data_IF_469483127015
#
_entry.id   IF_469483127015
#
_cell.length_a   1.000
_cell.length_b   1.000
_cell.length_c   1.000
_cell.angle_alpha   90.00
_cell.angle_beta   90.00
_cell.angle_gamma   90.00
#
_symmetry.space_group_name_H-M   'P 1'
#
loop_
_entity.id
_entity.type
_entity.pdbx_description
1 polymer ?
#
# COMPACT_ATOMS: atom_id res chain seq x y z
N UNK A 1 -1.23 -14.36 -0.40
CA UNK A 1 -0.61 -14.19 -1.26
C UNK A 1 -0.98 -12.99 -2.12
N UNK A 2 -0.20 -12.10 -2.37
CA UNK A 2 -0.44 -10.50 -2.57
C UNK A 2 0.50 -10.33 -4.28
N UNK A 3 -0.67 -9.70 -5.20
CA UNK A 3 0.00 -8.94 -6.35
C UNK A 3 0.23 -7.94 -6.33
N UNK A 4 1.06 -7.16 -7.12
CA UNK A 4 1.65 -6.06 -7.24
C UNK A 4 2.06 -5.50 -8.58
N UNK A 5 0.84 -4.90 -8.68
CA UNK A 5 1.57 -4.31 -10.24
C UNK A 5 1.78 -2.71 -10.37
N UNK A 6 3.58 -2.70 -10.87
CA UNK A 6 3.53 -1.12 -11.48
C UNK A 6 2.82 -0.06 -12.42
N UNK A 7 2.18 1.20 -12.65
CA UNK A 7 1.55 1.83 -13.22
C UNK A 7 2.43 3.07 -13.30
N UNK A 8 2.96 3.19 -14.00
CA UNK A 8 4.19 4.92 -14.23
C UNK A 8 2.98 5.36 -14.39
N UNK A 9 3.38 6.90 -14.40
CA UNK A 9 2.60 8.08 -14.83
C UNK A 9 3.77 9.08 -15.38
N UNK A 10 3.00 9.20 -16.61
CA UNK A 10 4.42 10.50 -17.21
C UNK A 10 4.57 11.67 -16.03
N UNK A 11 4.23 11.57 -14.73
CA UNK A 11 4.58 12.58 -14.44
C UNK A 11 5.23 13.21 -13.45
N UNK A 12 5.69 11.89 -12.85
CA UNK A 12 6.82 11.43 -11.74
C UNK A 12 6.04 10.50 -10.82
N UNK A 13 4.91 10.69 -11.04
CA UNK A 13 3.94 9.63 -10.09
C UNK A 13 4.05 8.29 -10.47
N UNK A 14 3.77 7.50 -9.54
CA UNK A 14 3.74 5.84 -9.31
C UNK A 14 2.77 4.90 -8.69
N UNK A 15 1.83 4.61 -9.09
CA UNK A 15 0.83 3.88 -8.55
C UNK A 15 0.96 2.60 -8.51
N UNK A 16 0.96 1.73 -7.57
CA UNK A 16 1.25 0.38 -7.15
C UNK A 16 -0.38 -0.20 -6.97
N UNK A 17 -0.91 -1.04 -7.89
CA UNK A 17 -2.04 -2.06 -7.74
C UNK A 17 -1.87 -3.33 -6.78
N UNK A 18 -2.87 -3.28 -6.06
CA UNK A 18 -2.35 -4.26 -5.51
C UNK A 18 -3.80 -5.39 -5.10
N UNK A 19 -3.57 -6.69 -4.86
CA UNK A 19 -4.77 -7.41 -5.41
C UNK A 19 -4.37 -8.69 -4.41
N UNK A 20 -5.39 -9.33 -3.70
CA UNK A 20 -5.05 -10.42 -2.68
C UNK A 20 -5.21 -10.30 -0.96
N UNK A 21 -3.98 -10.87 -0.57
CA UNK A 21 -3.63 -10.38 1.10
C UNK A 21 -2.79 -9.76 1.53
N UNK A 22 -2.54 -8.48 1.90
CA UNK A 22 -1.08 -7.94 2.80
C UNK A 22 -1.25 -8.74 4.14
N UNK A 23 -0.47 -10.17 4.03
CA UNK A 23 -0.19 -10.08 5.37
C UNK A 23 1.57 -11.30 5.35
N UNK A 24 1.63 -12.01 6.69
CA UNK A 24 2.78 -12.73 6.31
C UNK A 24 3.87 -11.57 5.76
N UNK A 25 4.89 -12.38 4.90
CA UNK A 25 6.13 -12.45 4.85
C UNK A 25 5.81 -11.44 3.52
N UNK A 26 4.10 -11.04 2.98
CA UNK A 26 3.78 -10.27 1.98
C UNK A 26 4.13 -9.02 2.27
N UNK A 27 3.23 -8.59 3.75
CA UNK A 27 3.98 -7.02 4.36
C UNK A 27 5.50 -6.59 4.00
N UNK A 28 6.36 -7.56 4.19
CA UNK A 28 7.80 -6.63 3.77
C UNK A 28 8.34 -6.94 2.38
N UNK A 29 7.50 -7.95 1.85
CA UNK A 29 7.33 -7.39 0.12
C UNK A 29 6.73 -6.39 -0.27
N UNK A 30 5.78 -5.54 0.13
CA UNK A 30 5.41 -4.62 -0.43
C UNK A 30 6.35 -3.25 0.34
N UNK A 31 6.45 -3.72 1.66
CA UNK A 31 7.63 -2.74 2.19
C UNK A 31 8.55 -2.05 1.28
N UNK A 32 8.97 -3.25 0.50
CA UNK A 32 10.28 -3.29 0.62
C UNK A 32 9.88 -3.02 -1.29
N UNK A 33 9.42 -2.67 -2.17
CA UNK A 33 8.59 -2.13 -3.53
C UNK A 33 8.22 -1.03 -3.05
N UNK A 34 8.09 -0.58 -2.41
CA UNK A 34 6.66 0.70 -1.81
C UNK A 34 8.37 2.10 -1.44
N UNK A 35 9.21 1.08 -0.65
CA UNK A 35 10.11 2.04 -0.46
C UNK A 35 11.09 2.42 -2.10
N UNK A 36 11.84 1.03 -2.51
CA UNK A 36 12.35 1.49 -3.49
C UNK A 36 11.94 2.64 -4.49
N UNK A 37 10.48 2.86 -4.26
CA UNK A 37 9.85 3.54 -5.74
C UNK A 37 10.15 5.09 -4.36
N UNK A 38 9.78 5.43 -3.14
CA UNK A 38 9.80 6.37 -2.23
C UNK A 38 11.26 6.77 -2.28
N UNK A 39 12.44 6.25 -2.45
CA UNK A 39 13.97 6.25 -2.65
C UNK A 39 14.52 6.78 -3.59
N UNK A 40 13.53 6.80 -5.22
CA UNK A 40 13.61 6.92 -6.44
C UNK A 40 13.53 8.27 -6.48
N UNK A 41 12.44 8.97 -5.46
CA UNK A 41 11.66 10.21 -5.76
C UNK A 41 10.72 10.26 -6.19
N UNK A 42 9.78 9.20 -6.39
CA UNK A 42 8.24 9.07 -7.38
C UNK A 42 7.61 8.98 -6.33
N UNK A 43 6.27 10.18 -6.48
CA UNK A 43 4.74 10.11 -5.60
C UNK A 43 4.07 9.06 -6.27
N UNK A 44 3.84 8.44 -4.65
CA UNK A 44 3.67 6.87 -4.48
C UNK A 44 2.44 6.61 -4.24
N UNK A 45 1.30 6.22 -4.56
CA UNK A 45 -0.09 5.39 -4.46
C UNK A 45 0.14 4.48 -4.28
N UNK A 46 -0.92 3.80 -3.63
CA UNK A 46 -1.43 2.86 -3.37
C UNK A 46 -2.88 2.29 -3.54
N UNK A 47 -3.56 1.30 -4.85
CA UNK A 47 -4.58 1.21 -4.78
C UNK A 47 -5.28 -0.38 -4.17
N UNK A 48 -6.04 -0.01 -2.92
CA UNK A 48 -6.42 -1.05 -2.58
C UNK A 48 -7.71 -1.73 -2.83
N UNK A 49 -8.06 -1.39 -4.09
CA UNK A 49 -9.30 -1.89 -4.43
C UNK A 49 -9.59 -3.33 -4.83
N UNK A 50 -8.93 -4.11 -4.81
CA UNK A 50 -9.15 -5.85 -5.06
C UNK A 50 -7.83 -6.31 -3.90
N UNK A 51 -8.02 -5.56 -2.36
CA UNK A 51 -7.11 -6.03 -1.26
C UNK A 51 -8.80 -6.66 -0.39
N UNK A 52 -8.18 -7.80 -0.04
CA UNK A 52 -9.35 -8.49 0.75
C UNK A 52 -9.12 -8.75 2.41
N UNK A 53 -7.98 -8.53 2.61
CA UNK A 53 -7.45 -8.83 3.74
C UNK A 53 -5.88 -7.85 3.94
N UNK A 54 -5.94 -7.37 5.54
CA UNK A 54 -4.49 -6.89 5.99
C UNK A 54 -4.64 -7.32 7.18
N UNK A 55 -3.21 -7.97 7.73
CA UNK A 55 -3.11 -8.15 8.78
C UNK A 55 -2.82 -7.36 9.85
N UNK A 56 -2.11 -7.07 11.06
CA UNK A 56 -2.15 -6.02 11.79
C UNK A 56 -0.32 -5.19 11.45
N UNK A 57 0.36 -6.19 10.93
CA UNK A 57 1.95 -5.51 10.31
C UNK A 57 1.51 -4.87 8.91
N UNK A 58 0.19 -5.24 8.67
CA UNK A 58 0.01 -4.26 7.13
C UNK A 58 -1.05 -3.21 7.40
N UNK A 59 -1.68 -3.56 8.80
CA UNK A 59 -2.52 -2.49 8.89
C UNK A 59 -1.39 -1.15 9.36
N UNK A 60 -0.10 -1.34 9.99
CA UNK A 60 1.06 -0.49 10.22
C UNK A 60 1.59 0.10 9.57
N UNK A 61 1.78 -0.66 8.57
CA UNK A 61 2.93 -0.80 7.54
C UNK A 61 2.20 0.30 6.23
N UNK A 62 0.47 0.24 6.46
CA UNK A 62 0.15 1.27 5.61
C UNK A 62 -0.40 2.36 5.99
N UNK A 63 -0.51 2.43 7.59
CA UNK A 63 -0.24 3.81 8.61
C UNK A 63 0.74 4.64 7.86
N UNK A 64 2.00 3.87 8.14
CA UNK A 64 3.00 4.81 8.15
C UNK A 64 3.48 4.98 6.76
N UNK A 65 2.90 4.77 5.58
CA UNK A 65 3.09 5.20 4.43
C UNK A 65 2.07 6.41 4.39
N UNK A 66 0.96 6.09 4.74
CA UNK A 66 0.02 7.58 4.99
C UNK A 66 0.97 8.85 5.57
N UNK A 67 1.54 8.93 6.53
CA UNK A 67 2.24 9.40 7.05
C UNK A 67 2.98 10.14 6.65
N UNK A 68 3.63 9.17 5.37
CA UNK A 68 4.82 9.62 4.52
C UNK A 68 4.13 10.12 3.30
N UNK A 69 2.75 10.71 3.38
CA UNK A 69 2.08 11.28 2.10
C UNK A 69 2.26 10.31 0.56
N UNK A 70 1.99 8.72 1.21
CA UNK A 70 1.85 7.87 0.17
C UNK A 70 0.44 8.01 0.20
N UNK A 71 0.17 7.96 -0.88
CA UNK A 71 -1.58 8.05 -1.11
C UNK A 71 -2.30 6.48 -1.12
N UNK A 72 -3.18 6.42 -0.34
CA UNK A 72 -4.21 5.03 -0.32
C UNK A 72 -5.45 5.23 -0.63
N UNK A 73 -5.29 4.86 -1.97
CA UNK A 73 -6.80 5.20 -2.94
C UNK A 73 -7.58 3.63 -2.82
N UNK A 74 -9.00 4.07 -2.82
CA UNK A 74 -10.16 2.73 -3.30
C UNK A 74 -9.98 1.92 -2.34
N UNK A 75 -9.93 2.30 -0.80
CA UNK A 75 -10.00 1.50 0.39
C UNK A 75 -11.41 0.61 0.50
N UNK A 76 -11.68 -0.29 0.58
CA UNK A 76 -12.85 -1.42 0.64
C UNK A 76 -13.21 -0.54 2.13
N UNK A 77 -14.70 -0.41 2.84
CA UNK A 77 -15.23 -0.02 4.14
C UNK A 77 -14.15 -1.06 5.23
N UNK A 78 -14.11 -2.21 4.70
CA UNK A 78 -13.07 -2.94 5.72
C UNK A 78 -11.89 -2.67 6.18
N UNK A 79 -11.03 -2.13 5.05
CA UNK A 79 -9.96 -2.02 5.12
C UNK A 79 -9.81 -0.25 5.66
N UNK A 80 -10.46 0.93 5.57
CA UNK A 80 -10.76 1.97 6.12
C UNK A 80 -10.94 1.48 7.87
N UNK A 81 -11.44 0.69 7.65
CA UNK A 81 -11.89 0.42 9.36
C UNK A 81 -10.73 -0.21 9.74
N UNK A 82 -10.07 -0.82 9.42
CA UNK A 82 -8.82 -1.28 9.58
C UNK A 82 -7.97 -0.31 10.32
N UNK A 83 -7.80 1.05 8.98
CA UNK A 83 -6.81 1.98 9.03
C UNK A 83 -7.21 3.39 10.30
N UNK A 84 -7.96 3.11 10.93
CA UNK A 84 -8.55 3.93 11.85
C UNK A 84 -7.97 3.54 13.19
N UNK A 85 -8.04 2.09 13.02
CA UNK A 85 -7.39 1.65 13.98
C UNK A 85 -6.23 1.77 14.31
N UNK A 86 -6.00 2.95 15.51
CA UNK A 86 -4.40 3.60 15.40
C UNK A 86 -4.03 3.88 16.89
N UNK A 87 -2.82 3.14 17.48
CA UNK A 87 -2.23 3.13 18.81
C UNK A 87 -2.43 4.81 19.16
#
# INVERSE_FOLDING_TARGET
MLKIERHDANDGTLALRLEGEIRGAWVEELRRVAESALESGAAVSLDLSDVSFVDLRGVALLNRFADRHVALVNCSAFVTELLKVRP
#
